data_IF_841999539232
#
_entry.id   IF_841999539232
#
_cell.length_a   1.000
_cell.length_b   1.000
_cell.length_c   1.000
_cell.angle_alpha   90.00
_cell.angle_beta   90.00
_cell.angle_gamma   90.00
#
_symmetry.space_group_name_H-M   'P 1'
#
loop_
_entity.id
_entity.type
_entity.pdbx_description
1 polymer ?
#
# COMPACT_ATOMS: atom_id res chain seq x y z
N UNK A 1 7.71 -15.18 -7.74
CA UNK A 1 7.52 -15.33 -9.14
C UNK A 1 7.03 -13.58 -9.13
N UNK A 2 7.61 -13.09 -10.43
CA UNK A 2 6.75 -11.77 -10.68
C UNK A 2 5.98 -12.17 -11.51
N UNK A 3 5.56 -13.19 -11.80
CA UNK A 3 4.16 -13.02 -13.00
C UNK A 3 2.67 -12.73 -11.94
N UNK A 4 2.54 -12.91 -10.95
CA UNK A 4 1.30 -12.05 -10.39
C UNK A 4 1.33 -10.10 -10.72
N UNK A 5 2.63 -9.84 -10.41
CA UNK A 5 2.62 -8.34 -10.76
C UNK A 5 2.44 -8.08 -12.25
N UNK A 6 2.68 -8.65 -13.00
CA UNK A 6 2.94 -8.66 -14.67
C UNK A 6 1.37 -8.49 -14.93
N UNK A 7 0.54 -9.91 -14.37
CA UNK A 7 -0.84 -9.91 -14.72
C UNK A 7 -1.51 -9.05 -13.82
N UNK A 8 -1.71 -8.52 -12.69
CA UNK A 8 -2.11 -7.23 -11.97
C UNK A 8 -1.94 -6.06 -12.67
N UNK A 9 -0.80 -5.66 -13.84
CA UNK A 9 -0.36 -4.50 -14.48
C UNK A 9 -1.06 -4.89 -15.67
N UNK A 10 -0.91 -5.93 -16.45
CA UNK A 10 -1.80 -6.32 -17.52
C UNK A 10 -2.76 -6.21 -17.32
N UNK A 11 -3.68 -6.46 -16.33
CA UNK A 11 -5.39 -6.32 -16.20
C UNK A 11 -5.76 -4.71 -16.26
N UNK A 12 -4.66 -4.20 -15.44
CA UNK A 12 -4.99 -2.16 -15.50
C UNK A 12 -4.82 -2.11 -16.58
N UNK A 13 -3.92 -2.00 -17.70
CA UNK A 13 -3.74 -2.05 -19.12
C UNK A 13 -5.09 -2.05 -19.83
N UNK A 14 -5.41 -3.14 -19.98
CA UNK A 14 -6.45 -4.02 -20.36
C UNK A 14 -7.94 -3.32 -20.13
N UNK A 15 -7.82 -2.77 -18.84
CA UNK A 15 -9.13 -2.09 -18.82
C UNK A 15 -9.19 -0.29 -19.07
N UNK A 16 -7.88 -0.35 -19.74
CA UNK A 16 -7.81 1.42 -19.94
C UNK A 16 -7.73 2.03 -19.21
N UNK A 17 -7.57 1.62 -17.83
CA UNK A 17 -7.21 2.73 -16.28
C UNK A 17 -5.79 3.15 -16.51
N UNK A 18 -5.02 3.42 -17.51
CA UNK A 18 -3.60 4.13 -17.50
C UNK A 18 -2.75 3.57 -17.30
N UNK A 19 -1.44 3.99 -17.25
CA UNK A 19 -0.37 3.40 -16.91
C UNK A 19 -0.28 3.07 -15.48
N UNK A 20 0.23 2.10 -14.63
CA UNK A 20 0.35 1.87 -13.02
C UNK A 20 1.48 2.73 -12.90
N UNK A 21 0.81 3.62 -12.15
CA UNK A 21 1.89 4.88 -11.34
C UNK A 21 3.07 4.26 -10.01
N UNK A 22 2.28 3.27 -9.45
CA UNK A 22 3.11 2.65 -8.04
C UNK A 22 2.32 1.52 -7.58
N UNK A 23 3.55 0.29 -6.84
CA UNK A 23 3.16 -0.63 -6.40
C UNK A 23 3.25 -0.24 -4.76
N UNK A 24 2.31 -1.17 -4.11
CA UNK A 24 2.68 -0.52 -2.43
C UNK A 24 2.70 -2.25 -1.77
N UNK A 25 3.57 -2.39 -1.00
CA UNK A 25 3.77 -3.69 -0.47
C UNK A 25 4.41 -3.80 1.01
N UNK A 26 4.96 -4.81 1.33
CA UNK A 26 5.31 -4.56 3.16
C UNK A 26 6.91 -4.78 2.75
N UNK A 27 7.35 -4.07 3.46
CA UNK A 27 8.97 -4.71 3.31
C UNK A 27 9.87 -6.04 3.25
N UNK A 28 8.69 -6.97 3.79
CA UNK A 28 9.07 -8.60 3.44
C UNK A 28 8.97 -9.28 2.17
N UNK A 29 7.59 -8.46 1.34
CA UNK A 29 7.26 -9.18 0.22
C UNK A 29 8.33 -8.21 -0.60
N UNK A 30 8.73 -7.16 -0.39
CA UNK A 30 9.86 -6.43 -1.47
C UNK A 30 11.47 -6.95 -1.09
N UNK A 31 11.77 -7.98 -0.09
CA UNK A 31 12.88 -8.62 0.10
C UNK A 31 12.81 -9.64 -0.60
N UNK A 32 11.97 -10.23 -0.44
CA UNK A 32 11.58 -11.67 -0.97
C UNK A 32 11.60 -11.59 -2.76
N UNK A 33 10.94 -10.60 -3.22
CA UNK A 33 10.99 -10.08 -4.74
C UNK A 33 12.46 -9.86 -5.30
N UNK A 34 13.26 -8.92 -3.92
CA UNK A 34 14.81 -8.57 -4.88
C UNK A 34 15.68 -9.92 -4.18
N UNK A 35 15.04 -11.38 -3.66
CA UNK A 35 15.90 -12.37 -3.38
C UNK A 35 15.32 -13.31 -4.13
N UNK A 36 14.68 -13.48 -5.43
CA UNK A 36 14.30 -14.35 -6.41
C UNK A 36 15.51 -14.90 -7.20
N UNK A 37 15.53 -15.71 -7.14
CA UNK A 37 16.67 -16.81 -7.67
C UNK A 37 16.05 -17.43 -9.13
N UNK A 38 16.91 -17.47 -10.61
CA UNK A 38 16.86 -18.71 -11.31
C UNK A 38 17.26 -20.05 -10.55
N UNK A 39 16.96 -20.80 -11.56
CA UNK A 39 17.33 -22.92 -11.09
C UNK A 39 18.72 -23.08 -10.90
N UNK A 40 19.38 -21.91 -11.59
CA UNK A 40 20.91 -22.04 -11.56
C UNK A 40 21.50 -21.15 -10.25
N UNK A 41 20.40 -20.79 -9.36
CA UNK A 41 21.21 -19.30 -8.36
C UNK A 41 21.48 -18.11 -8.94
N UNK A 42 20.98 -17.63 -9.35
CA UNK A 42 21.88 -16.56 -10.20
C UNK A 42 20.43 -15.23 -9.94
N UNK A 43 20.52 -14.66 -9.55
CA UNK A 43 19.54 -13.24 -8.73
C UNK A 43 18.45 -13.06 -10.03
N UNK A 44 17.31 -13.16 -10.25
CA UNK A 44 16.10 -12.75 -11.11
C UNK A 44 15.69 -11.37 -11.42
N UNK A 45 16.25 -10.69 -12.73
CA UNK A 45 15.88 -8.80 -12.75
C UNK A 45 14.62 -9.47 -12.84
N UNK A 46 14.12 -7.99 -12.46
CA UNK A 46 12.68 -7.38 -12.79
C UNK A 46 12.51 -7.54 -14.36
N UNK A 47 11.18 -8.07 -14.62
CA UNK A 47 11.14 -7.28 -15.93
C UNK A 47 11.32 -6.19 -16.58
N UNK A 48 11.43 -5.65 -17.61
CA UNK A 48 11.35 -4.10 -17.97
C UNK A 48 10.93 -3.26 -17.93
N UNK A 49 9.41 -4.21 -18.42
CA UNK A 49 8.10 -3.34 -17.65
C UNK A 49 7.31 -3.19 -16.30
N UNK A 50 8.23 -3.88 -15.23
CA UNK A 50 8.14 -3.41 -13.87
C UNK A 50 9.30 -2.70 -12.91
N UNK A 51 10.22 -3.11 -14.41
CA UNK A 51 11.60 -2.29 -13.33
C UNK A 51 11.17 -0.45 -13.49
N UNK A 52 10.33 0.19 -13.90
CA UNK A 52 10.16 1.75 -14.31
C UNK A 52 9.03 2.04 -13.45
N UNK A 53 8.28 0.50 -12.57
CA UNK A 53 7.24 1.62 -11.49
C UNK A 53 7.78 1.48 -10.42
N UNK A 54 7.49 2.47 -9.35
CA UNK A 54 8.18 2.42 -8.20
C UNK A 54 7.53 1.52 -7.19
N UNK A 55 8.34 1.10 -6.54
CA UNK A 55 7.68 0.28 -5.29
C UNK A 55 7.79 1.34 -4.18
N UNK A 56 6.46 0.96 -3.58
CA UNK A 56 6.43 1.93 -2.15
C UNK A 56 6.36 1.02 -1.27
N UNK A 57 7.20 0.56 -0.27
CA UNK A 57 6.89 0.06 1.20
C UNK A 57 6.81 0.63 2.31
N UNK A 58 5.74 -0.08 3.19
CA UNK A 58 4.90 0.16 4.43
C UNK A 58 4.96 -0.81 4.92
N UNK A 59 5.30 -0.52 6.44
CA UNK A 59 4.45 -1.46 7.18
C UNK A 59 2.93 -1.77 8.06
N UNK A 60 2.15 -0.56 7.52
CA UNK A 60 0.99 -0.62 7.60
C UNK A 60 0.17 -1.82 6.76
N UNK A 61 0.79 -2.56 5.79
CA UNK A 61 -0.17 -3.78 5.43
C UNK A 61 -0.11 -4.85 6.44
N UNK A 62 -0.65 -5.48 6.74
CA UNK A 62 -0.94 -6.75 7.78
C UNK A 62 0.14 -7.47 6.73
N UNK A 63 0.76 -9.12 7.82
CA UNK A 63 1.78 -10.08 7.59
C UNK A 63 0.65 -10.89 7.97
N UNK A 64 -0.30 -11.21 8.58
CA UNK A 64 -1.02 -12.10 9.35
C UNK A 64 -2.25 -12.20 8.51
N UNK A 65 -2.34 -12.18 7.34
CA UNK A 65 -3.89 -12.34 7.06
C UNK A 65 -3.78 -13.33 6.33
N UNK A 66 -4.90 -14.05 5.49
CA UNK A 66 -5.23 -15.63 5.34
C UNK A 66 -5.25 -16.45 6.38
N UNK A 67 -5.55 -17.87 5.89
CA UNK A 67 -5.55 -18.83 6.83
C UNK A 67 -5.03 -19.32 7.38
N UNK A 68 -3.77 -19.51 7.36
CA UNK A 68 -2.37 -19.44 7.47
C UNK A 68 -1.72 -18.28 9.03
N UNK A 69 -2.32 -17.17 8.42
CA UNK A 69 -1.77 -15.73 9.49
C UNK A 69 -0.61 -15.76 8.78
N UNK A 70 0.09 -15.37 7.64
CA UNK A 70 1.54 -15.66 7.09
C UNK A 70 0.88 -14.80 5.63
N UNK A 71 -0.14 -14.47 5.37
CA UNK A 71 0.09 -13.46 4.45
C UNK A 71 0.12 -12.08 4.08
N UNK A 72 0.32 -11.47 3.11
CA UNK A 72 0.32 -10.39 2.97
C UNK A 72 -0.77 -9.78 2.02
N UNK A 73 -0.81 -8.70 1.17
CA UNK A 73 -1.37 -8.40 0.01
C UNK A 73 -0.39 -7.05 -0.38
N UNK A 74 -0.46 -6.84 -1.73
CA UNK A 74 0.39 -6.31 -2.62
C UNK A 74 -0.73 -5.70 -3.58
N UNK A 75 -0.45 -3.96 -3.34
CA UNK A 75 -1.33 -2.94 -3.93
C UNK A 75 -0.45 -2.46 -5.28
N UNK A 76 -1.45 -2.75 -6.90
CA UNK A 76 -0.94 -2.55 -7.55
C UNK A 76 -1.83 -1.55 -8.34
N UNK A 77 -1.41 0.00 -8.87
CA UNK A 77 -2.76 0.48 -9.45
C UNK A 77 -1.83 1.75 -9.82
N UNK A 78 -2.95 2.55 -10.79
CA UNK A 78 -2.90 3.84 -11.08
C UNK A 78 -3.64 4.87 -10.25
N UNK A 79 -2.81 5.76 -9.01
CA UNK A 79 -3.20 6.59 -7.88
C UNK A 79 -3.07 7.70 -8.10
N UNK A 80 -3.25 8.13 -9.51
CA UNK A 80 -4.10 9.50 -10.03
C UNK A 80 -6.06 9.19 -9.91
N UNK A 81 -6.39 8.09 -9.98
CA UNK A 81 -7.43 7.90 -9.61
C UNK A 81 -7.83 7.87 -8.25
N UNK A 82 -7.10 8.23 -6.90
CA UNK A 82 -7.30 8.17 -5.97
C UNK A 82 -7.85 9.87 -5.90
N UNK A 83 -9.21 9.95 -4.59
CA UNK A 83 -9.22 11.13 -4.30
C UNK A 83 -9.12 11.47 -2.52
N UNK A 84 -8.07 12.10 -2.10
CA UNK A 84 -8.44 12.36 -0.77
C UNK A 84 -9.40 13.86 -0.10
N UNK A 85 -10.37 13.29 0.30
CA UNK A 85 -11.68 14.63 0.63
C UNK A 85 -10.88 14.90 2.35
N UNK A 86 -10.56 15.97 2.68
CA UNK A 86 -10.47 16.50 3.30
C UNK A 86 -11.53 17.47 3.98
N UNK A 87 -12.61 16.95 5.15
CA UNK A 87 -13.47 17.68 5.55
C UNK A 87 -12.97 18.90 6.49
N UNK A 88 -12.34 18.68 7.20
CA UNK A 88 -11.64 19.89 8.39
C UNK A 88 -10.17 19.13 8.05
N UNK A 89 -9.49 20.68 8.39
CA UNK A 89 -7.92 20.43 8.96
C UNK A 89 -8.16 19.79 10.50
N UNK A 90 -6.44 19.87 10.41
CA UNK A 90 -5.94 19.17 11.84
C UNK A 90 -6.52 20.32 12.63
N UNK A 91 -7.30 20.12 13.41
CA UNK A 91 -7.67 20.91 14.93
C UNK A 91 -7.09 20.55 16.44
N UNK A 92 -6.33 21.67 17.02
CA UNK A 92 -5.80 21.08 18.22
C UNK A 92 -6.95 21.68 19.07
N UNK A 93 -7.67 21.17 20.40
CA UNK A 93 -8.21 21.38 21.39
C UNK A 93 -7.46 21.44 22.32
N UNK A 94 -7.06 22.29 23.53
CA UNK A 94 -6.48 21.85 24.59
C UNK A 94 -7.86 22.17 25.83
N UNK A 95 -7.19 20.65 26.47
CA UNK A 95 -8.41 20.09 27.49
C UNK A 95 -7.62 20.62 28.68
N UNK A 96 -8.22 22.01 29.81
CA UNK A 96 -7.57 22.47 31.02
C UNK A 96 -8.36 21.73 32.22
N UNK A 97 -10.11 21.48 31.64
CA UNK A 97 -10.59 21.28 33.17
C UNK A 97 -10.57 19.71 33.59
N UNK A 98 -10.11 18.81 32.32
CA UNK A 98 -10.28 17.21 32.56
C UNK A 98 -9.11 16.66 33.40
N UNK A 99 -7.67 17.68 33.66
CA UNK A 99 -6.86 17.26 34.22
C UNK A 99 -6.01 18.31 35.21
N UNK A 100 -7.29 19.28 35.91
CA UNK A 100 -7.11 20.40 36.75
C UNK A 100 -6.16 20.01 38.24
N UNK A 101 -7.09 18.67 38.20
CA UNK A 101 -6.52 18.02 39.45
C UNK A 101 -4.64 17.69 39.69
N UNK A 102 -4.01 17.22 38.70
CA UNK A 102 -3.06 16.93 38.76
C UNK A 102 -2.30 17.88 38.18
N UNK A 103 -2.70 19.63 37.98
CA UNK A 103 -1.70 20.79 37.24
C UNK A 103 -1.10 20.36 35.69
N UNK A 104 -2.36 19.38 34.74
CA UNK A 104 -1.94 19.00 33.38
C UNK A 104 -2.83 19.57 32.83
N UNK A 105 -2.23 19.64 31.42
CA UNK A 105 -3.15 20.08 30.40
C UNK A 105 -3.44 19.04 29.55
N UNK A 106 -4.66 18.56 28.73
CA UNK A 106 -4.77 17.49 27.22
C UNK A 106 -4.77 18.11 26.14
N UNK A 107 -4.03 17.53 25.78
CA UNK A 107 -4.35 17.81 24.12
C UNK A 107 -5.08 17.22 23.32
N UNK A 108 -5.75 17.64 22.67
CA UNK A 108 -6.81 16.59 21.60
C UNK A 108 -6.69 17.09 20.00
N UNK A 109 -5.71 16.01 19.35
CA UNK A 109 -5.38 16.42 17.96
C UNK A 109 -6.98 16.06 17.25
N UNK A 110 -8.01 16.68 16.24
CA UNK A 110 -8.60 15.69 15.38
C UNK A 110 -8.66 16.05 13.88
N UNK A 111 -8.57 15.33 12.80
CA UNK A 111 -8.76 15.42 11.62
C UNK A 111 -9.65 14.41 11.11
N UNK A 112 -10.39 14.96 9.89
CA UNK A 112 -11.53 14.13 9.40
C UNK A 112 -11.54 14.19 7.55
N UNK A 113 -10.87 12.87 7.36
CA UNK A 113 -10.37 12.76 6.00
C UNK A 113 -11.13 11.40 5.17
N UNK A 114 -11.41 11.39 3.97
CA UNK A 114 -12.17 10.20 3.51
C UNK A 114 -11.12 9.79 2.42
N UNK A 115 -10.89 8.76 1.73
CA UNK A 115 -10.27 8.60 0.53
C UNK A 115 -10.94 7.56 -0.28
N UNK A 116 -11.59 7.74 -1.63
CA UNK A 116 -12.55 7.40 -2.44
C UNK A 116 -11.30 7.13 -3.97
N UNK A 117 -12.05 6.26 -4.52
CA UNK A 117 -11.53 5.82 -5.77
C UNK A 117 -12.24 6.00 -7.09
N UNK A 118 -12.27 6.59 -7.64
CA UNK A 118 -12.60 7.18 -8.88
C UNK A 118 -13.14 5.81 -9.79
N UNK A 119 -11.44 4.87 -10.11
CA UNK A 119 -11.83 4.06 -11.27
C UNK A 119 -11.64 3.22 -10.40
N UNK A 120 -12.25 1.88 -10.23
CA UNK A 120 -11.83 0.23 -9.48
C UNK A 120 -11.22 -0.21 -10.43
N UNK A 121 -10.79 -0.28 -11.89
CA UNK A 121 -10.32 -0.75 -12.34
C UNK A 121 -9.04 -0.90 -12.68
N UNK A 122 -8.79 0.78 -12.40
CA UNK A 122 -7.60 1.42 -12.02
C UNK A 122 -6.43 0.82 -11.05
N UNK A 123 -6.61 -0.45 -10.39
CA UNK A 123 -6.47 -0.79 -9.16
C UNK A 123 -6.40 -2.64 -9.51
N UNK A 124 -5.38 -3.08 -8.90
CA UNK A 124 -5.44 -4.54 -8.55
C UNK A 124 -4.62 -4.99 -7.51
N UNK A 125 -5.45 -5.91 -6.55
CA UNK A 125 -4.93 -6.49 -5.48
C UNK A 125 -4.59 -7.94 -5.31
N UNK A 126 -2.98 -8.12 -5.36
CA UNK A 126 -2.40 -9.35 -5.08
C UNK A 126 -2.52 -9.79 -3.88
N UNK A 127 -3.64 -10.57 -3.22
CA UNK A 127 -3.30 -11.30 -2.06
C UNK A 127 -2.57 -12.67 -2.00
N UNK A 128 -2.68 -13.16 -0.68
CA UNK A 128 -1.94 -14.75 -0.36
C UNK A 128 -0.15 -14.70 -0.83
N UNK A 129 0.18 -13.40 -0.32
CA UNK A 129 1.65 -13.13 -0.69
C UNK A 129 2.38 -13.90 0.72
N UNK A 130 2.78 -15.06 0.32
CA UNK A 130 3.93 -15.71 1.41
C UNK A 130 5.68 -15.52 1.39
N UNK A 131 5.67 -15.67 2.27
CA UNK A 131 7.62 -15.23 2.77
C UNK A 131 7.72 -17.24 2.66
#
# INVERSE_FOLDING_TARGET
SYAPLLAAQTGILSANAGPVSAMIMHPRDAGDLAGLTDTTNQPLNAPATLSGIPMLTTTAIPTNTGTGSNESTIFVGNFSHVMIGVRSGVRVDVLRERYADSHQYGLVAHMRFDIAVQHAAAFHTITGVQS
#
